data_IF_233506708578
#
_entry.id   IF_233506708578
#
_cell.length_a   1.000
_cell.length_b   1.000
_cell.length_c   1.000
_cell.angle_alpha   90.00
_cell.angle_beta   90.00
_cell.angle_gamma   90.00
#
_symmetry.space_group_name_H-M   'P 1'
#
loop_
_entity.id
_entity.type
_entity.pdbx_description
1 polymer ?
#
# COMPACT_ATOMS: atom_id res chain seq x y z
N UNK A 1 5.95 3.02 -2.70
CA UNK A 1 4.67 4.44 -3.31
C UNK A 1 5.16 5.83 -3.86
N UNK A 2 6.45 6.56 -3.14
CA UNK A 2 6.90 7.30 -3.61
C UNK A 2 7.44 7.02 -5.27
N UNK A 3 7.77 6.30 -5.84
CA UNK A 3 8.04 5.93 -7.28
C UNK A 3 6.48 5.74 -8.23
N UNK A 4 5.39 5.26 -7.57
CA UNK A 4 4.19 5.06 -7.73
C UNK A 4 3.71 6.44 -8.10
N UNK A 5 3.70 7.54 -6.97
CA UNK A 5 3.63 8.54 -6.97
C UNK A 5 4.13 9.49 -8.24
N UNK A 6 5.64 9.04 -8.16
CA UNK A 6 6.32 9.58 -9.20
C UNK A 6 5.99 9.43 -10.83
N UNK A 7 5.97 8.26 -10.54
CA UNK A 7 5.41 7.72 -12.21
C UNK A 7 3.54 7.99 -12.76
N UNK A 8 2.48 8.03 -11.45
CA UNK A 8 1.28 8.48 -11.66
C UNK A 8 1.60 9.73 -11.81
N UNK A 9 2.04 10.32 -11.56
CA UNK A 9 2.42 12.20 -11.46
C UNK A 9 2.78 12.44 -13.56
N UNK A 10 3.71 11.87 -13.39
CA UNK A 10 4.26 11.89 -15.13
C UNK A 10 2.96 11.40 -15.78
N UNK A 11 2.15 10.44 -15.72
CA UNK A 11 1.06 10.10 -16.70
C UNK A 11 0.04 10.94 -16.42
N UNK A 12 -0.41 11.76 -15.05
CA UNK A 12 -1.02 12.27 -14.59
C UNK A 12 -1.05 13.98 -15.84
N UNK A 13 0.12 14.63 -15.44
CA UNK A 13 0.39 15.41 -16.90
C UNK A 13 0.17 15.08 -17.76
N UNK A 14 0.85 13.90 -18.84
CA UNK A 14 0.68 13.76 -19.96
C UNK A 14 -0.97 13.71 -19.88
N UNK A 15 -1.37 12.90 -19.46
CA UNK A 15 -3.43 12.92 -19.68
C UNK A 15 -3.97 13.91 -19.81
N UNK A 16 -3.56 15.08 -18.94
CA UNK A 16 -4.06 16.46 -18.45
C UNK A 16 -3.83 17.21 -19.66
N UNK A 17 -2.20 17.43 -20.12
CA UNK A 17 -1.94 18.45 -21.48
C UNK A 17 -2.96 17.75 -23.04
N UNK A 18 -3.19 16.47 -22.78
CA UNK A 18 -4.06 16.29 -23.98
C UNK A 18 -5.26 15.76 -23.89
N UNK A 19 -5.72 16.65 -22.78
CA UNK A 19 -7.42 16.30 -22.75
C UNK A 19 -8.06 15.05 -22.04
N UNK A 20 -7.52 14.04 -22.26
CA UNK A 20 -7.51 12.68 -21.75
C UNK A 20 -8.14 12.43 -20.31
N UNK A 21 -8.66 13.18 -19.83
CA UNK A 21 -9.87 12.58 -18.88
C UNK A 21 -9.96 11.53 -17.95
N UNK A 22 -10.85 10.83 -18.86
CA UNK A 22 -11.28 9.89 -18.78
C UNK A 22 -9.91 8.63 -18.13
N UNK A 23 -8.92 8.76 -18.84
CA UNK A 23 -7.85 7.69 -18.30
C UNK A 23 -6.74 8.04 -16.94
N UNK A 24 -7.10 9.95 -17.05
CA UNK A 24 -6.53 10.53 -15.78
C UNK A 24 -7.35 10.26 -14.61
N UNK A 25 -8.63 10.17 -14.73
CA UNK A 25 -9.74 9.71 -13.51
C UNK A 25 -9.70 8.08 -13.37
N UNK A 26 -9.74 7.32 -14.12
CA UNK A 26 -9.18 6.23 -14.01
C UNK A 26 -7.71 5.33 -13.46
N UNK A 27 -7.11 6.21 -13.58
CA UNK A 27 -5.55 5.70 -13.07
C UNK A 27 -5.73 6.11 -11.46
N UNK A 28 -6.37 7.28 -11.26
CA UNK A 28 -6.43 8.03 -10.01
C UNK A 28 -6.88 7.20 -9.30
N UNK A 29 -8.90 6.78 -9.61
CA UNK A 29 -9.30 5.82 -8.67
C UNK A 29 -8.69 4.48 -8.67
N UNK A 30 -7.97 3.91 -9.96
CA UNK A 30 -7.15 2.97 -9.12
C UNK A 30 -6.32 2.49 -8.33
N UNK A 31 -5.62 4.13 -8.16
CA UNK A 31 -4.37 3.99 -7.19
C UNK A 31 -4.91 4.48 -5.80
N UNK A 32 -6.17 5.37 -5.58
CA UNK A 32 -7.00 5.54 -4.36
C UNK A 32 -7.55 3.99 -3.73
N UNK A 33 -7.90 3.28 -4.48
CA UNK A 33 -9.02 1.90 -4.25
C UNK A 33 -7.70 0.93 -4.37
N UNK A 34 -7.32 0.51 -5.12
CA UNK A 34 -6.20 -1.09 -4.90
C UNK A 34 -4.86 -0.48 -4.18
N UNK A 35 -4.13 0.72 -4.58
CA UNK A 35 -2.82 1.01 -4.14
C UNK A 35 -2.36 1.61 -2.65
N UNK A 36 -3.65 2.38 -2.30
CA UNK A 36 -3.85 3.24 -0.73
C UNK A 36 -4.67 2.14 -0.45
N UNK A 37 -5.76 1.99 -0.41
CA UNK A 37 -6.99 1.51 0.46
C UNK A 37 -6.96 0.11 0.46
N UNK A 38 -6.69 -0.51 -0.29
CA UNK A 38 -6.58 -2.47 -0.30
C UNK A 38 -5.10 -2.97 0.29
N UNK A 39 -4.10 -1.76 -0.01
CA UNK A 39 -2.84 -2.25 0.17
C UNK A 39 -2.55 -1.48 0.99
N UNK A 40 -1.72 0.34 0.82
CA UNK A 40 -0.99 0.16 1.79
C UNK A 40 -1.72 1.00 2.76
N UNK A 41 -2.70 1.57 3.02
CA UNK A 41 -3.47 1.90 4.40
C UNK A 41 -3.80 0.71 5.26
N UNK A 42 -4.02 -0.62 4.75
CA UNK A 42 -4.37 -1.88 5.31
C UNK A 42 -3.03 -2.43 5.94
N UNK A 43 -1.75 -2.14 5.30
CA UNK A 43 -0.55 -2.68 6.06
C UNK A 43 0.08 -1.76 6.98
N UNK A 44 -0.41 -0.70 7.11
CA UNK A 44 -0.25 0.59 7.80
C UNK A 44 -0.67 0.80 9.38
N UNK A 45 -2.45 0.45 8.79
CA UNK A 45 -3.06 0.23 9.90
C UNK A 45 -2.34 0.54 11.72
N UNK A 46 -1.75 -0.91 12.01
CA UNK A 46 -0.46 -0.72 13.40
C UNK A 46 0.47 0.18 13.46
N UNK A 47 1.10 0.57 12.46
CA UNK A 47 1.74 1.52 12.60
C UNK A 47 1.61 2.57 12.75
N UNK A 48 0.03 3.02 12.24
CA UNK A 48 -0.45 4.53 12.64
C UNK A 48 -1.05 4.45 14.07
N UNK A 49 -1.41 3.59 14.27
CA UNK A 49 -2.87 3.69 15.56
C UNK A 49 -1.59 2.89 17.02
N UNK A 50 -0.76 1.63 16.80
CA UNK A 50 0.10 1.06 17.71
C UNK A 50 1.12 1.58 18.43
N UNK A 51 2.28 1.87 17.30
CA UNK A 51 3.49 2.26 17.11
C UNK A 51 3.60 3.48 17.91
N UNK A 52 4.58 4.06 18.98
CA UNK A 52 4.58 4.88 19.56
C UNK A 52 5.36 6.10 18.88
N UNK A 53 4.76 7.34 19.26
CA UNK A 53 4.42 8.86 18.93
C UNK A 53 6.51 8.80 18.13
N UNK A 54 7.09 8.02 18.50
CA UNK A 54 8.18 8.82 18.52
C UNK A 54 9.26 7.77 17.55
N UNK A 55 8.26 6.92 16.97
CA UNK A 55 9.03 5.65 15.96
C UNK A 55 8.74 6.22 14.41
N UNK A 56 10.32 5.53 13.96
CA UNK A 56 10.87 6.76 12.73
C UNK A 56 9.89 5.87 11.41
N UNK A 57 9.07 4.64 11.83
CA UNK A 57 8.04 4.04 11.03
C UNK A 57 7.01 4.44 11.02
N UNK A 58 6.59 5.47 11.97
CA UNK A 58 5.29 5.89 12.09
C UNK A 58 5.38 7.48 11.31
N UNK A 59 6.94 8.06 11.89
CA UNK A 59 6.89 9.52 11.12
C UNK A 59 6.66 9.20 9.51
N UNK A 60 7.89 8.01 8.75
CA UNK A 60 7.88 8.23 7.81
C UNK A 60 6.64 8.09 6.60
N UNK A 61 5.93 7.45 7.81
CA UNK A 61 4.27 7.08 6.82
C UNK A 61 3.65 8.37 7.20
N UNK A 62 3.35 9.15 8.12
CA UNK A 62 2.64 10.24 8.12
C UNK A 62 3.14 11.64 7.11
N UNK A 63 4.61 11.26 7.88
CA UNK A 63 5.21 11.97 5.80
C UNK A 63 4.69 11.70 4.87
N UNK A 64 4.84 10.30 4.28
CA UNK A 64 4.11 10.16 2.93
C UNK A 64 2.79 10.24 2.52
N UNK A 65 2.01 9.94 3.77
CA UNK A 65 0.53 10.19 3.92
C UNK A 65 0.69 11.73 4.01
N UNK A 66 1.15 12.70 4.36
CA UNK A 66 1.27 14.39 3.74
C UNK A 66 1.07 14.48 2.26
N UNK A 67 2.02 13.79 1.79
CA UNK A 67 2.79 13.74 0.58
C UNK A 67 1.39 13.37 -0.35
N UNK A 68 1.40 12.61 -0.22
CA UNK A 68 -0.29 11.52 -1.01
C UNK A 68 -0.94 12.47 -1.07
N UNK A 69 -2.00 13.18 0.46
CA UNK A 69 -2.64 14.46 0.11
C UNK A 69 -2.43 14.98 -0.54
N UNK A 70 -1.35 16.32 -0.71
CA UNK A 70 -0.93 17.33 -0.92
C UNK A 70 -1.56 17.05 -2.65
N UNK A 71 -0.90 15.48 -3.34
CA UNK A 71 -1.20 14.91 -4.91
C UNK A 71 -2.03 14.98 -4.91
N UNK A 72 -3.50 14.49 -4.30
CA UNK A 72 -4.23 13.82 -4.60
C UNK A 72 -5.62 14.86 -4.56
N UNK A 73 -5.09 16.38 -3.40
CA UNK A 73 -6.21 17.15 -3.80
C UNK A 73 -5.84 17.95 -5.15
N UNK A 74 -4.44 18.22 -5.60
CA UNK A 74 -3.85 18.97 -6.56
C UNK A 74 -4.87 17.92 -8.02
N UNK A 75 -4.56 16.36 -8.10
CA UNK A 75 -4.39 15.76 -8.94
C UNK A 75 -6.33 15.47 -9.42
N UNK A 76 -7.36 16.17 -8.15
CA UNK A 76 -8.59 15.85 -8.23
C UNK A 76 -9.28 17.33 -8.51
N UNK A 77 -8.32 18.24 -8.21
CA UNK A 77 -9.50 19.84 -8.35
C UNK A 77 -9.41 20.13 -9.80
N UNK A 78 -9.43 19.27 -10.77
CA UNK A 78 -10.08 19.74 -12.20
C UNK A 78 -11.38 19.05 -12.44
N UNK A 79 -11.36 17.97 -11.27
CA UNK A 79 -12.46 17.22 -11.83
C UNK A 79 -13.35 17.07 -10.19
N UNK A 80 -12.82 17.28 -9.13
CA UNK A 80 -14.05 17.00 -7.95
C UNK A 80 -13.94 19.06 -7.23
N UNK A 81 -13.72 19.78 -8.11
CA UNK A 81 -13.16 21.30 -7.72
C UNK A 81 -14.05 21.63 -6.16
N UNK A 82 -15.34 21.32 -6.04
CA UNK A 82 -15.42 21.96 -4.71
C UNK A 82 -14.81 20.86 -3.42
N UNK A 83 -14.93 19.68 -3.74
CA UNK A 83 -14.89 18.57 -2.57
C UNK A 83 -13.04 19.04 -2.23
N UNK A 84 -12.23 19.12 -3.19
CA UNK A 84 -10.61 19.21 -3.66
C UNK A 84 -10.44 20.67 -2.63
N UNK A 85 -11.49 21.75 -2.88
CA UNK A 85 -11.44 23.05 -2.13
C UNK A 85 -12.08 22.97 -0.47
N UNK A 86 -12.68 22.39 -0.73
CA UNK A 86 -12.98 22.16 0.99
C UNK A 86 -11.93 21.23 1.97
N UNK A 87 -11.88 20.06 1.10
CA UNK A 87 -10.74 19.56 2.21
C UNK A 87 -9.19 20.44 2.02
N UNK A 88 -8.84 21.13 0.95
CA UNK A 88 -7.92 21.66 1.45
C UNK A 88 -7.84 23.28 2.01
N UNK A 89 -9.14 23.69 2.06
CA UNK A 89 -9.48 24.38 3.36
C UNK A 89 -9.48 24.35 4.68
N UNK A 90 -9.33 23.15 4.91
CA UNK A 90 -9.45 22.22 6.17
C UNK A 90 -8.09 22.20 6.84
N UNK A 91 -7.56 21.27 5.64
CA UNK A 91 -5.81 21.04 6.40
C UNK A 91 -4.78 21.73 5.88
N UNK A 92 -4.94 22.87 4.63
CA UNK A 92 -4.04 24.36 5.13
C UNK A 92 -4.55 25.29 5.80
N UNK A 93 -3.05 25.72 6.09
CA UNK A 93 -3.03 27.05 6.93
C UNK A 93 -3.35 28.20 5.99
N UNK A 94 -3.64 28.11 4.40
CA UNK A 94 -3.22 29.27 3.42
C UNK A 94 -4.44 29.25 3.58
N UNK A 95 -5.08 30.79 3.36
CA UNK A 95 -6.54 31.24 3.02
C UNK A 95 -6.58 30.95 1.15
N UNK A 96 -5.18 31.10 0.65
CA UNK A 96 -5.49 30.76 -1.32
C UNK A 96 -6.67 29.03 -1.37
N UNK A 97 -7.24 29.92 -2.59
CA UNK A 97 -7.70 28.27 -3.65
C UNK A 97 -6.66 27.56 -3.81
N UNK A 98 -7.11 25.67 -3.54
CA UNK A 98 -6.34 25.02 -3.92
C UNK A 98 -6.15 25.31 -5.96
N UNK A 99 -7.16 25.71 -6.12
CA UNK A 99 -7.38 25.90 -8.00
C UNK A 99 -5.69 27.00 -8.07
N UNK A 100 -5.31 27.45 -7.46
CA UNK A 100 -4.07 28.49 -7.68
C UNK A 100 -3.26 27.79 -7.47
N UNK A 101 -3.22 26.90 -7.03
CA UNK A 101 -1.97 25.99 -6.42
C UNK A 101 -1.04 25.70 -7.93
N UNK A 102 -0.05 24.93 -8.16
CA UNK A 102 0.30 24.27 -8.96
C UNK A 102 0.65 22.91 -8.70
N UNK A 103 0.33 22.34 -9.78
CA UNK A 103 0.59 20.46 -10.22
C UNK A 103 2.21 20.65 -8.69
N UNK A 104 2.34 19.39 -8.46
CA UNK A 104 3.66 18.79 -7.58
C UNK A 104 5.09 18.22 -8.43
N UNK A 105 5.74 18.86 -8.49
CA UNK A 105 6.95 18.60 -9.47
C UNK A 105 7.28 17.67 -8.48
N UNK A 106 7.63 16.31 -8.73
CA UNK A 106 8.15 15.43 -7.76
C UNK A 106 9.79 15.45 -8.08
N UNK A 107 11.15 14.81 -7.50
CA UNK A 107 12.53 14.74 -7.58
C UNK A 107 12.19 13.54 -8.17
N UNK A 108 13.09 13.42 -9.08
CA UNK A 108 14.07 12.64 -10.14
C UNK A 108 13.94 11.22 -9.07
N UNK A 109 14.85 11.53 -7.92
CA UNK A 109 15.07 10.25 -7.12
C UNK A 109 14.10 9.75 -5.91
N UNK A 110 12.56 10.27 -6.51
CA UNK A 110 11.94 9.24 -6.08
C UNK A 110 11.12 8.17 -7.02
N UNK A 111 12.14 7.96 -8.61
CA UNK A 111 11.76 7.03 -9.28
C UNK A 111 13.32 5.79 -8.44
N UNK A 112 12.80 4.97 -8.43
CA UNK A 112 13.42 3.25 -8.40
C UNK A 112 13.09 2.45 -8.67
N UNK A 113 13.50 2.07 -9.98
CA UNK A 113 12.79 0.93 -10.67
C UNK A 113 12.99 -0.61 -10.09
N UNK A 114 14.28 -0.56 -9.49
CA UNK A 114 14.82 -1.93 -8.34
C UNK A 114 13.88 -2.11 -7.57
N UNK A 115 13.74 -1.06 -7.11
CA UNK A 115 13.13 -1.35 -5.21
C UNK A 115 11.53 -1.62 -6.20
N UNK A 116 11.28 -0.84 -7.13
CA UNK A 116 10.24 -1.04 -7.81
C UNK A 116 9.30 -2.67 -8.20
N UNK A 117 10.30 -2.98 -9.15
CA UNK A 117 10.23 -4.52 -9.25
C UNK A 117 10.42 -5.60 -8.03
N UNK A 118 11.27 -5.38 -7.29
CA UNK A 118 11.27 -6.29 -6.08
C UNK A 118 9.61 -6.14 -5.59
N UNK A 119 8.96 -5.02 -5.03
CA UNK A 119 8.25 -4.78 -4.20
C UNK A 119 7.11 -5.42 -5.03
N UNK A 120 6.76 -5.89 -6.41
CA UNK A 120 6.01 -6.55 -7.87
C UNK A 120 6.26 -8.39 -7.14
N UNK A 121 7.14 -8.62 -7.67
CA UNK A 121 7.29 -10.09 -6.30
C UNK A 121 6.75 -9.93 -5.22
N UNK A 122 7.23 -8.92 -4.28
CA UNK A 122 6.66 -9.22 -3.15
C UNK A 122 5.16 -9.37 -3.01
N UNK A 123 4.68 -8.43 -3.83
CA UNK A 123 2.61 -8.12 -3.98
C UNK A 123 2.24 -9.46 -4.44
N UNK A 124 3.23 -10.43 -5.47
CA UNK A 124 2.43 -11.62 -5.84
C UNK A 124 2.74 -12.76 -5.15
N UNK A 125 3.72 -12.77 -4.14
CA UNK A 125 3.89 -13.76 -2.94
C UNK A 125 2.71 -13.19 -2.10
N UNK A 126 2.39 -11.96 -1.08
CA UNK A 126 1.35 -11.61 -0.46
C UNK A 126 -0.04 -11.83 -1.10
N UNK A 127 -0.03 -11.92 -2.38
CA UNK A 127 -1.75 -11.82 -3.22
C UNK A 127 -1.94 -13.49 -2.93
N UNK A 128 -1.00 -14.76 -3.12
CA UNK A 128 -0.43 -16.14 -2.93
C UNK A 128 -1.09 -16.34 -1.15
N UNK A 129 -0.49 -15.67 -0.54
CA UNK A 129 -1.40 -15.61 1.35
C UNK A 129 -2.74 -15.12 1.18
N UNK A 130 -3.10 -14.14 0.39
CA UNK A 130 -4.37 -13.94 0.65
C UNK A 130 -5.27 -14.60 0.58
N UNK A 131 -4.86 -15.23 -0.90
CA UNK A 131 -6.05 -16.67 -1.21
C UNK A 131 -6.04 -17.67 -0.51
N UNK A 132 -4.62 -18.37 0.24
CA UNK A 132 -4.68 -19.16 0.87
C UNK A 132 -5.56 -18.87 2.36
N UNK A 133 -5.65 -17.86 2.58
CA UNK A 133 -5.93 -16.89 3.83
C UNK A 133 -7.54 -17.09 3.44
N UNK A 134 -7.96 -16.29 2.61
CA UNK A 134 -9.45 -16.35 2.04
C UNK A 134 -9.95 -17.75 1.97
N UNK A 135 -9.11 -19.17 1.51
CA UNK A 135 -9.86 -20.32 1.48
C UNK A 135 -10.18 -20.98 2.93
N UNK A 136 -9.29 -20.63 3.67
CA UNK A 136 -9.40 -20.81 5.26
C UNK A 136 -10.67 -20.67 5.78
N UNK A 137 -10.93 -18.82 5.37
CA UNK A 137 -11.97 -17.73 6.09
C UNK A 137 -13.24 -18.60 5.35
N UNK A 138 -13.96 -18.73 3.95
CA UNK A 138 -14.48 -19.88 3.54
C UNK A 138 -14.85 -20.67 3.96
N UNK A 139 -14.28 -21.53 4.40
CA UNK A 139 -14.64 -22.67 4.84
C UNK A 139 -14.94 -22.56 6.61
N UNK A 140 -14.68 -21.55 7.31
CA UNK A 140 -15.01 -20.94 8.49
C UNK A 140 -14.14 -21.38 9.65
N UNK A 141 -12.80 -21.75 9.29
CA UNK A 141 -11.52 -21.94 10.01
C UNK A 141 -10.86 -21.09 10.51
N UNK A 142 -10.58 -19.90 10.18
CA UNK A 142 -10.57 -18.92 10.66
C UNK A 142 -11.58 -17.95 10.58
N UNK A 143 -11.50 -16.64 11.41
CA UNK A 143 -12.51 -15.59 11.34
C UNK A 143 -11.73 -14.28 10.64
N UNK A 144 -10.69 -13.65 10.55
CA UNK A 144 -10.26 -12.85 10.36
C UNK A 144 -8.26 -13.48 9.96
N UNK A 145 -7.93 -12.75 9.21
CA UNK A 145 -6.58 -12.78 9.11
C UNK A 145 -5.12 -12.70 9.86
N UNK A 146 -5.55 -11.80 11.54
CA UNK A 146 -4.49 -12.32 12.72
C UNK A 146 -5.14 -13.70 12.72
N UNK A 147 -5.80 -14.69 12.74
CA UNK A 147 -6.06 -15.39 13.59
C UNK A 147 -5.11 -16.76 12.26
N UNK A 148 -4.46 -16.35 11.29
CA UNK A 148 -3.65 -17.09 10.57
C UNK A 148 -2.16 -16.92 11.15
N UNK A 149 -1.70 -18.64 10.90
CA UNK A 149 -0.66 -18.99 10.90
C UNK A 149 -0.02 -19.07 9.62
N UNK A 150 0.55 -18.41 8.91
CA UNK A 150 1.18 -18.91 7.18
C UNK A 150 2.23 -19.54 6.94
N UNK A 151 2.42 -20.72 6.45
CA UNK A 151 4.01 -21.07 5.89
C UNK A 151 4.18 -20.94 4.77
N UNK A 152 5.38 -20.00 4.36
CA UNK A 152 5.43 -19.80 3.04
C UNK A 152 6.80 -20.76 2.19
N UNK A 153 6.88 -21.13 0.85
CA UNK A 153 7.28 -21.98 0.37
C UNK A 153 8.06 -21.04 -0.81
N UNK A 154 9.19 -21.01 -0.39
CA UNK A 154 9.75 -20.08 -1.99
C UNK A 154 10.49 -20.70 -2.64
N UNK A 155 11.25 -20.73 -3.66
CA UNK A 155 12.13 -21.22 -4.61
C UNK A 155 13.24 -20.44 -4.01
N UNK A 156 14.66 -21.24 -4.35
CA UNK A 156 15.67 -20.26 -4.04
C UNK A 156 16.17 -18.82 -4.06
N UNK A 157 15.54 -18.34 -5.63
CA UNK A 157 15.96 -17.26 -5.78
C UNK A 157 15.12 -15.71 -4.74
N UNK A 158 13.99 -16.20 -4.66
CA UNK A 158 12.87 -15.09 -3.79
C UNK A 158 13.48 -15.59 -2.44
N UNK A 159 13.79 -16.75 -1.79
CA UNK A 159 13.87 -17.00 -0.72
C UNK A 159 15.33 -16.29 -0.33
N UNK A 160 16.55 -16.03 -1.06
CA UNK A 160 17.45 -15.34 -0.79
C UNK A 160 17.25 -13.87 -0.68
N UNK A 161 16.12 -13.17 -1.29
CA UNK A 161 15.79 -11.85 -1.60
C UNK A 161 14.87 -11.24 -0.66
N UNK A 162 13.78 -12.45 -0.05
CA UNK A 162 12.60 -11.92 0.56
C UNK A 162 12.64 -12.80 1.94
N UNK A 163 13.78 -13.57 2.33
CA UNK A 163 13.69 -14.26 3.71
C UNK A 163 13.65 -13.56 5.35
N UNK A 164 14.41 -12.08 5.04
CA UNK A 164 14.55 -11.23 6.33
C UNK A 164 13.15 -10.50 5.77
N UNK A 165 12.35 -10.33 4.96
CA UNK A 165 10.75 -9.54 4.84
C UNK A 165 9.93 -9.96 5.79
N UNK A 166 9.48 -9.09 6.59
CA UNK A 166 8.33 -9.47 7.64
C UNK A 166 7.18 -9.46 7.19
N UNK A 167 6.50 -10.95 6.68
CA UNK A 167 5.72 -10.90 5.79
C UNK A 167 4.43 -11.39 6.39
N UNK A 168 4.21 -11.32 8.45
CA UNK A 168 3.12 -11.31 8.90
C UNK A 168 2.53 -9.41 8.69
N UNK A 169 3.48 -8.94 8.78
CA UNK A 169 2.93 -7.45 9.03
C UNK A 169 2.18 -7.07 7.22
N UNK A 170 3.05 -7.62 6.43
CA UNK A 170 2.55 -7.38 4.98
C UNK A 170 1.43 -8.50 4.93
N UNK A 171 1.23 -9.36 5.37
CA UNK A 171 -0.35 -10.34 5.24
C UNK A 171 -0.94 -10.24 6.58
N UNK A 172 -1.02 -9.12 7.52
CA UNK A 172 -2.12 -8.97 8.65
C UNK A 172 -2.34 -10.37 8.88
N UNK A 173 -0.84 -11.25 9.30
CA UNK A 173 -1.10 -12.32 10.38
C UNK A 173 -0.43 -12.59 11.47
N UNK A 174 -0.90 -13.29 12.12
CA UNK A 174 -0.44 -13.71 13.39
C UNK A 174 1.34 -14.13 13.29
N UNK A 175 1.63 -15.13 12.64
CA UNK A 175 2.78 -15.42 11.87
C UNK A 175 3.09 -16.02 11.15
N UNK A 176 4.60 -15.83 10.57
CA UNK A 176 4.98 -16.43 9.44
C UNK A 176 5.93 -17.26 9.59
N UNK A 177 5.74 -18.26 8.81
CA UNK A 177 7.46 -19.05 8.51
C UNK A 177 8.05 -19.06 7.03
N UNK A 178 8.81 -18.86 7.05
CA UNK A 178 9.45 -18.86 5.34
C UNK A 178 10.38 -19.96 5.15
N UNK A 179 10.12 -20.55 3.86
CA UNK A 179 11.04 -22.33 3.78
C UNK A 179 11.68 -21.40 2.48
N UNK A 180 12.41 -22.53 1.89
CA UNK A 180 12.99 -22.76 1.09
C UNK A 180 12.41 -23.90 0.32
N UNK A 181 11.76 -24.09 -0.68
CA UNK A 181 11.28 -24.94 -1.48
C UNK A 181 12.43 -25.66 -2.73
N UNK A 182 11.62 -26.63 -3.28
CA UNK A 182 12.42 -26.87 -4.65
C UNK A 182 11.26 -26.36 -5.74
N UNK A 183 10.10 -26.15 -5.90
CA UNK A 183 9.33 -25.90 -6.89
C UNK A 183 9.89 -24.35 -7.12
N UNK A 184 8.97 -24.11 -8.61
CA UNK A 184 9.23 -23.11 -9.36
C UNK A 184 7.80 -22.51 -8.44
N UNK A 185 7.08 -22.52 -8.21
CA UNK A 185 5.83 -21.86 -7.65
C UNK A 185 5.63 -21.55 -6.41
N UNK A 186 4.90 -20.61 -6.18
CA UNK A 186 4.67 -20.15 -4.10
C UNK A 186 3.91 -21.07 -3.53
N UNK A 187 4.12 -21.81 -2.72
CA UNK A 187 3.14 -22.67 -2.36
C UNK A 187 3.02 -22.07 -0.42
N UNK A 188 1.38 -21.68 0.04
CA UNK A 188 1.18 -21.34 1.02
C UNK A 188 0.13 -22.16 1.53
N UNK A 189 0.54 -22.75 2.81
CA UNK A 189 -0.15 -23.37 3.67
C UNK A 189 -0.81 -22.13 4.92
N UNK A 190 -1.87 -22.49 5.18
CA UNK A 190 -2.71 -21.57 5.83
C UNK A 190 -2.89 -22.71 6.96
N UNK A 191 -2.49 -22.14 8.25
CA UNK A 191 -3.10 -22.70 9.71
C UNK A 191 -3.66 -22.09 10.51
N UNK A 192 -4.87 -21.83 11.38
CA UNK A 192 -5.31 -21.09 12.73
C UNK A 192 -3.90 -21.06 13.99
N UNK A 193 -3.80 -19.62 13.89
CA UNK A 193 -2.87 -19.42 14.54
C UNK A 193 -3.15 -20.16 16.22
N UNK A 194 -2.18 -20.40 16.84
CA UNK A 194 -1.74 -20.97 18.40
C UNK A 194 -1.55 -19.94 19.75
N UNK A 195 -2.48 -20.10 20.32
CA UNK A 195 -2.63 -18.55 21.11
C UNK A 195 -3.93 -17.61 21.41
N UNK A 196 -3.84 -16.80 22.53
CA UNK A 196 -5.39 -15.95 23.16
C UNK A 196 -5.19 -14.60 22.08
N UNK A 197 -6.25 -14.42 21.73
CA UNK A 197 -6.52 -13.66 21.17
C UNK A 197 -6.41 -11.79 21.81
N UNK A 198 -5.12 -11.12 21.36
CA UNK A 198 -5.04 -9.64 21.85
C UNK A 198 -6.47 -9.20 22.32
N UNK A 199 -6.38 -8.78 23.65
CA UNK A 199 -7.89 -7.93 23.74
C UNK A 199 -7.57 -6.81 22.96
N UNK A 200 -6.76 -5.54 22.59
CA UNK A 200 -6.32 -4.74 22.20
C UNK A 200 -6.69 -4.23 20.62
N UNK A 201 -6.33 -5.71 20.27
CA UNK A 201 -6.55 -5.64 18.67
C UNK A 201 -7.71 -6.48 18.46
#
# INVERSE_FOLDING_TARGET
MLHKIYTLNLNFEKNFKNYNFHNLYKELLNFCTVDLSAFYFDIRKDTLYCDPKVSEKRKSTLLLLNIILDSLLKWFAPILSFTTEEIYQLVSKSKKSIHLEKFTDFPKKFENINLYEKWSKLIQIRDACNLSIEEKRANKEIGSSLEASLEIELNKELYKIFKDVDFAELCIASSVKIKQGSEKEIKVLTQKATGKKCPIC
#
